data_IF_556099750782
#
_entry.id   IF_556099750782
#
_cell.length_a   1.000
_cell.length_b   1.000
_cell.length_c   1.000
_cell.angle_alpha   90.00
_cell.angle_beta   90.00
_cell.angle_gamma   90.00
#
_symmetry.space_group_name_H-M   'P 1'
#
loop_
_entity.id
_entity.type
_entity.pdbx_description
1 polymer ?
#
# COMPACT_ATOMS: atom_id res chain seq x y z
N UNK A 1 16.81 26.09 29.94
CA UNK A 1 16.38 24.81 29.19
C UNK A 1 16.77 25.23 27.59
N UNK A 2 17.75 24.54 26.67
CA UNK A 2 17.89 24.85 25.54
C UNK A 2 16.78 24.15 24.91
N UNK A 3 16.01 24.84 24.09
CA UNK A 3 14.91 24.73 23.33
C UNK A 3 15.58 23.83 21.73
N UNK A 4 15.95 22.48 21.76
CA UNK A 4 16.46 22.06 20.03
C UNK A 4 15.19 22.06 19.43
N UNK A 5 15.32 22.96 18.67
CA UNK A 5 14.07 23.11 17.39
C UNK A 5 15.10 22.33 15.94
N UNK A 6 13.78 21.67 14.86
CA UNK A 6 14.29 21.16 14.25
C UNK A 6 15.14 22.63 13.03
N UNK A 7 15.25 22.22 11.85
CA UNK A 7 15.81 23.14 10.98
C UNK A 7 14.27 23.90 9.93
N UNK A 8 14.27 25.07 10.49
CA UNK A 8 13.35 25.82 9.25
C UNK A 8 12.77 24.96 8.42
N UNK A 9 12.96 24.79 7.75
CA UNK A 9 13.07 23.85 6.60
C UNK A 9 12.77 22.28 6.70
N UNK A 10 13.04 21.93 7.29
CA UNK A 10 12.45 20.40 8.16
C UNK A 10 11.09 19.64 7.66
N UNK A 11 11.08 18.55 6.36
CA UNK A 11 10.29 18.21 5.75
C UNK A 11 9.75 16.93 6.70
N UNK A 12 8.27 17.22 7.69
CA UNK A 12 7.83 16.44 8.03
C UNK A 12 6.63 15.71 6.70
N UNK A 13 6.30 14.81 7.12
CA UNK A 13 5.59 14.22 5.96
C UNK A 13 5.07 12.30 6.36
N UNK A 14 4.40 11.96 5.70
CA UNK A 14 3.80 10.69 5.65
C UNK A 14 4.49 9.56 4.90
N UNK A 15 4.61 8.01 4.79
CA UNK A 15 4.82 7.54 3.77
C UNK A 15 3.88 6.24 3.68
N UNK A 16 3.52 5.60 2.97
CA UNK A 16 2.81 4.59 2.33
C UNK A 16 3.12 3.71 1.14
N UNK A 17 2.89 2.75 0.83
CA UNK A 17 3.67 1.78 -0.33
C UNK A 17 2.16 1.63 -1.16
N UNK A 18 2.30 1.70 -2.70
CA UNK A 18 1.14 1.69 -3.34
C UNK A 18 0.11 0.41 -3.10
N UNK A 19 1.02 -0.49 -3.04
CA UNK A 19 0.22 -1.97 -3.12
C UNK A 19 -0.48 -2.05 -1.54
N UNK A 20 -0.46 -1.38 -0.51
CA UNK A 20 -0.85 -1.46 1.10
C UNK A 20 -2.48 -0.42 0.50
N UNK A 21 -2.33 0.31 0.11
CA UNK A 21 -3.79 1.63 0.31
C UNK A 21 -4.46 1.66 -0.97
N UNK A 22 -3.80 1.63 -2.14
CA UNK A 22 -4.42 1.58 -3.51
C UNK A 22 -5.43 0.91 -3.56
N UNK A 23 -5.72 -0.26 -3.33
CA UNK A 23 -6.30 -1.17 -4.28
C UNK A 23 -6.52 -1.30 -5.82
N UNK A 24 -7.81 -1.47 -6.46
CA UNK A 24 -7.98 -1.52 -7.69
C UNK A 24 -7.04 -1.59 -8.36
N UNK A 25 -6.65 -3.30 -7.55
CA UNK A 25 -5.59 -3.65 -8.66
C UNK A 25 -6.06 -4.55 -9.84
N UNK A 26 -6.93 -4.34 -10.63
CA UNK A 26 -7.03 -4.87 -12.07
C UNK A 26 -7.83 -3.91 -12.79
N UNK A 27 -7.92 -2.99 -12.23
CA UNK A 27 -8.40 -1.61 -12.91
C UNK A 27 -7.48 -0.73 -13.84
N UNK A 28 -7.81 -0.12 -14.54
CA UNK A 28 -7.36 0.87 -15.38
C UNK A 28 -5.83 -0.01 -16.58
N UNK A 29 -5.99 -1.10 -16.63
CA UNK A 29 -5.11 -1.96 -17.18
C UNK A 29 -3.92 -2.57 -16.61
N UNK A 30 -4.16 -1.86 -14.83
CA UNK A 30 -2.95 -2.20 -14.32
C UNK A 30 -2.57 -4.37 -14.17
N UNK A 31 -1.45 -4.20 -14.41
CA UNK A 31 -0.53 -5.39 -14.31
C UNK A 31 -0.79 -5.90 -13.17
N UNK A 32 -0.60 -7.61 -12.88
CA UNK A 32 -0.41 -7.63 -11.63
C UNK A 32 1.02 -8.12 -11.20
N UNK A 33 1.15 -7.43 -10.00
CA UNK A 33 2.63 -7.11 -9.28
C UNK A 33 2.19 -8.61 -8.24
N UNK A 34 3.74 -8.70 -7.89
CA UNK A 34 3.96 -9.94 -6.51
C UNK A 34 3.21 -9.88 -5.60
N UNK A 35 2.99 -8.74 -4.96
CA UNK A 35 2.15 -7.98 -4.01
C UNK A 35 0.51 -8.66 -4.31
N UNK A 36 -0.15 -9.06 -5.51
CA UNK A 36 -1.00 -9.55 -5.78
C UNK A 36 -1.54 -10.69 -5.79
N UNK A 37 -0.47 -11.81 -5.78
CA UNK A 37 -0.91 -13.11 -5.62
C UNK A 37 0.08 -13.66 -4.28
N UNK A 38 0.16 -12.68 -3.64
CA UNK A 38 0.90 -12.96 -1.54
C UNK A 38 -0.48 -12.84 -0.86
N UNK A 39 -1.11 -13.89 -0.23
CA UNK A 39 -2.45 -13.82 0.42
C UNK A 39 -1.87 -13.08 1.50
N UNK A 40 -3.12 -12.99 2.78
CA UNK A 40 -2.51 -12.63 3.83
C UNK A 40 -2.19 -13.96 4.96
N UNK A 41 -1.56 -13.63 5.85
CA UNK A 41 -1.39 -14.54 6.99
C UNK A 41 -0.26 -15.65 6.55
N UNK A 42 0.03 -16.54 7.35
CA UNK A 42 1.55 -17.51 7.42
C UNK A 42 1.70 -17.74 6.48
N UNK A 43 1.01 -17.82 5.25
CA UNK A 43 1.59 -18.42 3.53
C UNK A 43 1.91 -18.01 2.71
N UNK A 44 1.78 -16.94 3.35
CA UNK A 44 2.37 -15.54 2.35
C UNK A 44 3.99 -15.51 1.52
N UNK A 45 4.62 -15.76 2.28
CA UNK A 45 6.12 -16.05 1.60
C UNK A 45 6.11 -17.22 1.50
N UNK A 46 5.52 -18.33 1.70
CA UNK A 46 5.39 -19.73 1.10
C UNK A 46 4.96 -19.57 -0.10
N UNK A 47 4.36 -19.14 -0.83
CA UNK A 47 3.44 -19.48 -2.21
C UNK A 47 5.13 -18.79 -3.19
N UNK A 48 5.03 -17.58 -3.26
CA UNK A 48 6.20 -16.49 -3.97
C UNK A 48 7.39 -17.83 -4.05
N UNK A 49 7.80 -18.03 -2.93
CA UNK A 49 8.78 -18.91 -2.66
C UNK A 49 8.75 -20.65 -3.68
N UNK A 50 7.88 -20.92 -3.93
CA UNK A 50 7.33 -22.22 -4.46
C UNK A 50 8.04 -22.85 -5.78
N UNK A 51 8.54 -23.43 -5.92
CA UNK A 51 9.94 -23.87 -7.22
C UNK A 51 8.24 -23.98 -8.20
N UNK A 52 7.11 -24.11 -8.15
CA UNK A 52 6.24 -24.18 -9.41
C UNK A 52 5.11 -22.65 -9.69
N UNK A 53 5.90 -22.03 -8.60
CA UNK A 53 5.43 -20.46 -8.67
C UNK A 53 4.51 -20.18 -10.00
N UNK A 54 3.24 -19.84 -10.14
CA UNK A 54 2.66 -19.52 -11.53
C UNK A 54 1.93 -18.38 -11.24
N UNK A 55 1.67 -17.22 -10.31
CA UNK A 55 0.71 -16.21 -10.65
C UNK A 55 -0.54 -16.26 -10.36
N UNK A 56 -1.21 -17.54 -9.53
CA UNK A 56 -2.41 -18.49 -9.66
C UNK A 56 -3.08 -17.27 -8.22
N UNK A 57 -4.15 -16.91 -8.55
CA UNK A 57 -4.90 -16.15 -7.18
C UNK A 57 -5.88 -17.10 -7.04
N UNK A 58 -6.18 -17.87 -5.87
CA UNK A 58 -6.43 -18.60 -5.25
C UNK A 58 -7.79 -17.78 -4.31
N UNK A 59 -8.47 -17.15 -4.53
CA UNK A 59 -9.64 -16.47 -3.75
C UNK A 59 -10.91 -17.79 -3.15
N UNK A 60 -10.72 -18.43 -3.72
CA UNK A 60 -11.22 -19.67 -2.89
C UNK A 60 -11.08 -20.36 -1.18
N UNK A 61 -9.34 -19.84 -0.84
CA UNK A 61 -9.22 -20.65 0.31
C UNK A 61 -8.16 -19.38 0.62
N UNK A 62 -7.86 -18.48 -0.15
CA UNK A 62 -7.39 -16.92 0.36
C UNK A 62 -7.95 -15.84 0.33
N UNK A 63 -7.37 -14.65 1.16
CA UNK A 63 -7.52 -13.58 1.30
C UNK A 63 -6.79 -12.25 0.73
N UNK A 64 -6.82 -11.59 -0.05
CA UNK A 64 -5.96 -10.80 -0.20
C UNK A 64 -6.11 -9.31 -0.15
N UNK A 65 -5.92 -8.48 0.70
CA UNK A 65 -6.08 -7.23 1.44
C UNK A 65 -5.70 -5.83 0.60
N UNK A 66 -4.53 -6.63 -0.33
CA UNK A 66 -4.03 -5.79 -1.22
C UNK A 66 -5.11 -4.92 -2.46
N UNK A 67 -5.74 -6.15 -3.27
CA UNK A 67 -6.55 -6.15 -4.04
C UNK A 67 -7.66 -4.76 -3.79
N UNK A 68 -8.09 -4.94 -2.22
CA UNK A 68 -8.57 -3.22 -2.07
C UNK A 68 -7.75 -2.52 -1.63
N UNK A 69 -7.08 -2.44 -0.38
CA UNK A 69 -6.01 -1.51 -0.12
C UNK A 69 -7.52 -0.81 0.97
N UNK A 70 -7.50 0.21 1.05
CA UNK A 70 -8.16 0.96 1.48
C UNK A 70 -8.83 2.24 0.53
N UNK A 71 -8.70 1.34 -0.85
CA UNK A 71 -9.52 2.34 -2.26
C UNK A 71 -8.88 4.14 -2.07
N UNK A 72 -7.23 3.81 -1.90
CA UNK A 72 -6.65 5.31 -2.37
C UNK A 72 -6.66 5.94 -3.98
N UNK A 73 -6.95 4.77 -4.61
CA UNK A 73 -7.22 4.79 -5.66
C UNK A 73 -8.40 5.60 -5.73
N UNK A 74 -9.12 5.38 -5.70
CA UNK A 74 -10.36 6.38 -5.89
C UNK A 74 -10.34 7.44 -5.26
N UNK A 75 -9.93 7.28 -3.22
CA UNK A 75 -10.45 8.36 -2.61
C UNK A 75 -8.81 9.31 -2.69
N UNK A 76 -8.02 9.36 -3.31
CA UNK A 76 -6.75 9.58 -2.86
C UNK A 76 -7.10 11.48 -2.67
N UNK A 77 -7.64 11.79 -3.20
CA UNK A 77 -8.05 13.61 -3.15
C UNK A 77 -8.78 13.82 -2.11
N UNK A 78 -9.60 12.83 -1.10
CA UNK A 78 -9.74 13.31 0.13
C UNK A 78 -8.53 12.95 1.09
N UNK A 79 -7.99 11.75 1.03
CA UNK A 79 -6.62 11.44 1.24
C UNK A 79 -5.34 12.52 1.64
N UNK A 80 -5.14 13.06 0.03
CA UNK A 80 -4.46 14.01 0.03
C UNK A 80 -4.94 15.71 1.12
N UNK A 81 -6.53 16.05 1.20
CA UNK A 81 -6.54 16.95 1.98
C UNK A 81 -6.47 16.70 3.20
N UNK A 82 -6.65 15.26 4.05
CA UNK A 82 -6.15 15.24 5.26
C UNK A 82 -4.41 15.19 5.35
N UNK A 83 -4.36 15.36 4.46
CA UNK A 83 -2.43 14.99 4.50
C UNK A 83 -2.06 16.67 4.31
N UNK A 84 -2.75 17.35 4.17
CA UNK A 84 -2.71 18.88 3.85
C UNK A 84 -3.02 19.51 5.39
N UNK A 85 -4.07 18.78 6.34
CA UNK A 85 -4.59 19.59 7.59
C UNK A 85 -3.49 19.26 8.20
N UNK A 86 -2.88 18.13 8.41
CA UNK A 86 -2.19 17.24 9.19
C UNK A 86 -0.37 18.42 8.91
N UNK A 87 -0.27 19.27 7.94
CA UNK A 87 0.72 19.90 7.68
C UNK A 87 2.15 19.64 7.04
N UNK A 88 1.60 18.27 6.17
CA UNK A 88 2.98 17.54 5.54
C UNK A 88 3.48 18.19 4.50
N UNK A 89 4.97 18.30 4.11
CA UNK A 89 5.56 18.78 3.75
C UNK A 89 6.50 18.18 2.61
N UNK A 90 6.36 17.02 2.59
CA UNK A 90 7.60 16.11 1.85
C UNK A 90 6.69 16.41 0.07
#
# INVERSE_FOLDING_TARGET
MTYLNFPKNFLWGGATAANQLEGAYQEDGKGLSIADVLPQGKDRFAIVNRPDFNWTIDKSKYRYPNHQGIDHYHRFKEDIKLFSEMGFKC
#
